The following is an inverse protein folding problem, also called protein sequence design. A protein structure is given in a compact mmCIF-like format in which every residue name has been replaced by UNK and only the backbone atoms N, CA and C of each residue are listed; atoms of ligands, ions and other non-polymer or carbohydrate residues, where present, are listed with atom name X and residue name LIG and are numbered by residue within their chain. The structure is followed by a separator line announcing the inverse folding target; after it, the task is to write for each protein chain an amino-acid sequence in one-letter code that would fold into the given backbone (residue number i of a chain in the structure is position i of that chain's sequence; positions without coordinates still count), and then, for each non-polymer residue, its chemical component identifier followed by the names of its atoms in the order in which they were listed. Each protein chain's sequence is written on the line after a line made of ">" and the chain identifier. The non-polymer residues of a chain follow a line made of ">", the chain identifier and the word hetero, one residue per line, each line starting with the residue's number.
data_IF_409503986995
#
_entry.id   IF_409503986995
#
_cell.length_a   1.000
_cell.length_b   1.000
_cell.length_c   1.000
_cell.angle_alpha   90.00
_cell.angle_beta   90.00
_cell.angle_gamma   90.00
#
_symmetry.space_group_name_H-M   'P 1'
#
loop_
_entity.id
_entity.type
_entity.pdbx_description
1 polymer ?
#
# COMPACT_ATOMS: atom_id res chain seq x y z
N UNK A 1 25.14 21.17 -3.23
CA UNK A 1 24.46 21.25 -1.84
C UNK A 1 23.51 20.78 -1.21
N UNK A 2 22.75 19.89 -1.92
CA UNK A 2 21.32 19.41 -1.53
C UNK A 2 21.40 17.71 -1.74
N UNK A 3 22.44 17.33 -2.77
CA UNK A 3 23.12 16.11 -3.01
C UNK A 3 23.96 15.91 -1.55
N UNK A 4 25.01 16.51 -1.32
CA UNK A 4 25.75 16.91 0.00
C UNK A 4 24.88 16.16 1.29
N UNK A 5 24.06 17.64 0.97
CA UNK A 5 23.14 17.45 2.71
C UNK A 5 22.67 15.92 2.33
N UNK A 6 21.63 15.87 1.77
CA UNK A 6 21.04 14.50 1.81
C UNK A 6 22.01 13.37 2.23
N UNK A 7 23.10 13.10 1.24
CA UNK A 7 23.90 12.28 2.09
C UNK A 7 24.51 12.03 3.78
N UNK A 8 24.59 13.05 3.54
CA UNK A 8 25.16 13.53 5.10
C UNK A 8 23.83 13.14 5.93
N UNK A 9 22.86 13.33 5.88
CA UNK A 9 21.66 13.20 6.57
C UNK A 9 21.20 11.93 7.02
N UNK A 10 21.43 11.31 5.91
CA UNK A 10 21.52 9.60 5.39
C UNK A 10 22.50 8.93 5.92
N UNK A 11 23.78 9.11 5.77
CA UNK A 11 24.83 8.53 6.82
C UNK A 11 24.64 8.83 8.63
N UNK A 12 24.34 9.96 8.79
CA UNK A 12 24.84 10.32 10.00
C UNK A 12 23.04 9.38 10.69
N UNK A 13 22.24 9.72 10.05
CA UNK A 13 20.80 8.02 10.19
C UNK A 13 21.14 7.09 10.36
N UNK A 14 21.61 6.40 9.36
CA UNK A 14 22.21 4.81 9.05
C UNK A 14 23.14 4.75 10.35
N UNK A 15 24.22 5.65 10.42
CA UNK A 15 25.21 5.11 11.93
C UNK A 15 24.42 5.33 13.07
N UNK A 16 23.76 6.63 13.30
CA UNK A 16 22.77 6.62 14.53
C UNK A 16 21.97 5.21 15.03
N UNK A 17 21.41 4.90 14.39
CA UNK A 17 20.87 3.43 14.09
C UNK A 17 21.71 2.55 14.65
N UNK A 18 22.51 2.00 13.70
CA UNK A 18 23.93 1.06 13.71
C UNK A 18 24.80 1.63 15.22
N UNK A 19 24.64 2.39 15.97
CA UNK A 19 24.91 2.92 16.85
C UNK A 19 24.37 2.50 18.13
N UNK A 20 22.97 2.48 17.96
CA UNK A 20 21.82 2.07 18.88
C UNK A 20 21.85 0.56 18.99
N UNK A 21 22.06 -0.14 17.87
CA UNK A 21 21.72 -1.87 17.84
C UNK A 21 23.43 -2.20 18.50
N UNK A 22 24.34 -1.79 18.39
CA UNK A 22 25.14 -1.93 19.71
C UNK A 22 25.39 -1.30 20.74
N UNK A 23 25.15 0.01 21.25
CA UNK A 23 25.00 -0.07 22.61
C UNK A 23 23.89 -0.69 23.35
N UNK A 24 22.61 -1.17 22.82
CA UNK A 24 21.29 -1.42 23.34
C UNK A 24 20.93 -2.56 22.70
N UNK A 25 21.69 -3.76 22.40
CA UNK A 25 21.47 -4.98 21.73
C UNK A 25 20.16 -5.56 22.80
N UNK A 26 20.18 -5.85 23.67
CA UNK A 26 18.88 -6.29 24.42
C UNK A 26 17.53 -6.17 24.45
N UNK A 27 17.33 -4.64 24.21
CA UNK A 27 16.56 -3.33 23.60
C UNK A 27 15.88 -3.75 22.56
N UNK A 28 17.13 -3.81 21.48
CA UNK A 28 16.98 -3.61 20.03
C UNK A 28 16.22 -5.57 19.81
N UNK A 29 16.97 -6.47 20.32
CA UNK A 29 16.38 -7.87 20.35
C UNK A 29 15.02 -7.98 20.75
N UNK A 30 14.43 -7.17 21.73
CA UNK A 30 13.22 -7.43 22.25
C UNK A 30 12.39 -6.72 21.16
N UNK A 31 12.75 -5.68 20.94
CA UNK A 31 11.81 -4.86 19.98
C UNK A 31 11.02 -5.75 18.64
N UNK A 32 12.15 -6.19 18.46
CA UNK A 32 12.38 -7.60 16.79
C UNK A 32 11.70 -8.09 17.57
N UNK A 33 11.52 -8.78 18.79
CA UNK A 33 11.15 -10.05 19.00
C UNK A 33 9.68 -9.74 19.36
N UNK A 34 9.10 -8.81 19.77
CA UNK A 34 7.47 -8.09 19.73
C UNK A 34 7.00 -7.52 18.65
N UNK A 35 7.89 -6.88 17.44
CA UNK A 35 6.85 -6.77 16.24
C UNK A 35 7.06 -8.01 15.53
N UNK A 36 8.22 -8.84 15.41
CA UNK A 36 7.77 -10.11 14.84
C UNK A 36 6.70 -10.89 15.13
N UNK A 37 6.36 -10.90 17.22
CA UNK A 37 5.34 -11.50 17.43
C UNK A 37 4.21 -10.74 16.81
N UNK A 38 3.75 -9.59 16.74
CA UNK A 38 2.88 -8.63 16.26
C UNK A 38 2.51 -9.10 15.07
N UNK A 39 3.59 -9.46 14.18
CA UNK A 39 3.51 -9.85 12.19
C UNK A 39 3.03 -10.97 12.56
N UNK A 40 3.38 -12.36 13.22
CA UNK A 40 3.03 -13.56 13.08
C UNK A 40 1.28 -13.77 13.67
N UNK A 41 1.08 -12.73 14.60
CA UNK A 41 0.33 -12.82 15.57
C UNK A 41 -1.33 -12.49 14.93
N UNK A 42 -0.74 -11.11 14.15
CA UNK A 42 -2.20 -10.06 13.67
C UNK A 42 -1.75 -9.69 11.86
N UNK A 43 -0.66 -9.40 11.85
CA UNK A 43 -0.20 -8.74 10.35
C UNK A 43 -0.14 -9.97 9.39
N UNK A 44 0.26 -11.16 9.41
CA UNK A 44 -0.05 -12.01 8.62
C UNK A 44 -1.10 -13.38 8.58
N UNK A 45 -1.73 -12.97 9.25
CA UNK A 45 -3.34 -14.06 9.19
C UNK A 45 -4.47 -12.99 8.67
N UNK A 46 -4.41 -11.58 8.91
CA UNK A 46 -4.96 -10.77 8.37
C UNK A 46 -3.93 -10.35 6.89
N UNK A 47 -3.76 -9.71 6.52
CA UNK A 47 -3.37 -9.44 5.13
C UNK A 47 -2.48 -10.17 4.02
N UNK A 48 -2.34 -11.29 4.32
CA UNK A 48 -1.68 -12.34 3.33
C UNK A 48 -3.41 -13.12 2.64
N UNK A 49 -4.02 -13.69 3.64
CA UNK A 49 -4.92 -14.40 2.42
C UNK A 49 -6.18 -13.23 1.37
N UNK A 50 -5.89 -12.13 1.66
CA UNK A 50 -6.21 -10.96 1.48
C UNK A 50 -5.42 -10.53 0.00
N UNK A 51 -4.52 -10.59 -0.27
CA UNK A 51 -3.62 -9.91 -0.56
C UNK A 51 -3.59 -11.23 -2.26
N UNK A 52 -3.32 -11.70 -1.17
CA UNK A 52 -3.73 -13.35 -2.33
C UNK A 52 -4.94 -13.23 -3.65
N UNK A 53 -6.15 -12.98 -2.77
CA UNK A 53 -7.53 -13.21 -3.37
C UNK A 53 -7.10 -11.81 -4.35
N UNK A 54 -7.04 -11.21 -3.90
CA UNK A 54 -6.77 -9.53 -4.55
C UNK A 54 -5.95 -9.51 -6.05
N UNK A 55 -4.67 -10.35 -5.69
CA UNK A 55 -3.63 -10.94 -6.94
C UNK A 55 -4.29 -11.82 -7.83
N UNK A 56 -4.91 -12.85 -6.92
CA UNK A 56 -6.36 -13.48 -8.36
C UNK A 56 -6.97 -13.24 -8.51
N UNK A 57 -7.62 -12.17 -8.53
CA UNK A 57 -8.37 -11.11 -9.58
C UNK A 57 -8.04 -10.10 -10.31
N UNK A 58 -6.74 -9.99 -9.75
CA UNK A 58 -6.18 -9.03 -10.50
C UNK A 58 -5.53 -10.24 -12.35
N UNK A 59 -4.71 -11.40 -11.43
CA UNK A 59 -4.39 -11.86 -12.65
C UNK A 59 -5.56 -12.89 -13.39
N UNK A 60 -6.53 -13.16 -12.95
CA UNK A 60 -7.67 -13.70 -13.79
C UNK A 60 -8.28 -12.79 -14.90
N UNK A 61 -7.67 -11.01 -14.75
CA UNK A 61 -8.16 -10.08 -15.04
C UNK A 61 -9.73 -9.88 -15.05
N UNK A 62 -10.32 -9.95 -14.04
CA UNK A 62 -11.72 -9.72 -13.29
C UNK A 62 -11.54 -8.05 -13.12
N UNK A 63 -10.36 -7.86 -12.32
CA UNK A 63 -10.49 -6.35 -12.68
C UNK A 63 -10.74 -5.59 -13.73
N UNK A 64 -10.13 -6.22 -14.92
CA UNK A 64 -10.03 -5.41 -16.13
C UNK A 64 -11.69 -5.15 -16.77
N UNK A 65 -12.75 -6.53 -16.49
CA UNK A 65 -13.61 -6.46 -16.69
C UNK A 65 -14.55 -5.02 -15.92
N UNK A 66 -14.57 -5.72 -14.58
CA UNK A 66 -14.69 -4.30 -14.03
C UNK A 66 -14.33 -2.85 -13.94
N UNK A 67 -13.13 -2.73 -14.59
CA UNK A 67 -12.86 -1.02 -15.25
C UNK A 67 -13.34 -1.07 -16.31
N UNK A 68 -13.79 -2.23 -17.33
CA UNK A 68 -14.18 -1.13 -18.35
C UNK A 68 -15.82 -1.58 -18.30
N UNK A 69 -16.36 -2.14 -17.30
CA UNK A 69 -17.71 -1.43 -16.54
C UNK A 69 -18.12 -0.24 -16.03
N UNK A 70 -16.74 0.11 -15.41
CA UNK A 70 -16.19 1.26 -14.62
C UNK A 70 -16.21 2.76 -15.60
N UNK A 71 -15.56 2.28 -16.79
CA UNK A 71 -15.02 3.40 -17.72
C UNK A 71 -15.82 4.38 -17.52
N UNK A 72 -16.59 4.17 -18.39
CA UNK A 72 -17.97 5.67 -18.37
C UNK A 72 -17.30 6.36 -17.19
N UNK A 73 -17.74 6.01 -16.04
CA UNK A 73 -17.98 6.66 -14.81
C UNK A 73 -16.47 7.50 -14.53
N UNK A 74 -15.64 6.25 -14.67
CA UNK A 74 -14.05 7.02 -14.62
C UNK A 74 -13.70 7.79 -15.23
N UNK A 75 -14.33 8.14 -16.69
CA UNK A 75 -14.23 9.03 -17.02
C UNK A 75 -14.65 10.00 -17.33
N UNK A 76 -15.74 10.28 -16.57
CA UNK A 76 -16.86 11.11 -16.30
C UNK A 76 -16.11 12.09 -15.47
N UNK A 77 -16.06 10.83 -14.19
CA UNK A 77 -15.24 11.57 -12.52
C UNK A 77 -13.93 12.13 -12.76
N UNK A 78 -13.51 11.16 -13.62
CA UNK A 78 -11.43 11.38 -13.26
C UNK A 78 -11.01 11.81 -14.59
N UNK A 79 -11.36 12.06 -15.14
CA UNK A 79 -10.91 11.77 -16.71
C UNK A 79 -9.80 11.08 -17.20
N UNK A 80 -9.80 9.79 -16.56
CA UNK A 80 -8.89 8.52 -16.67
C UNK A 80 -9.33 7.93 -17.91
N UNK A 81 -8.39 7.35 -18.79
CA UNK A 81 -8.91 6.15 -19.41
C UNK A 81 -8.91 5.11 -19.01
N UNK A 82 -9.70 3.87 -20.37
CA UNK A 82 -9.64 2.74 -19.23
C UNK A 82 -8.80 2.07 -19.00
N UNK A 83 -8.08 2.05 -18.71
CA UNK A 83 -6.28 1.89 -18.11
C UNK A 83 -6.42 2.58 -16.49
N UNK A 84 -6.60 3.63 -16.64
CA UNK A 84 -7.00 4.41 -14.98
C UNK A 84 -7.98 4.07 -14.26
N UNK A 85 -9.27 3.52 -15.24
CA UNK A 85 -10.41 3.11 -14.71
C UNK A 85 -10.46 1.29 -13.81
N UNK A 86 -9.26 0.91 -14.55
CA UNK A 86 -8.80 -0.35 -13.65
C UNK A 86 -8.12 -0.10 -12.84
N UNK A 87 -6.95 0.84 -12.71
CA UNK A 87 -6.09 1.40 -11.61
C UNK A 87 -6.85 1.60 -10.71
N UNK A 88 -8.17 2.28 -10.45
CA UNK A 88 -8.86 2.84 -9.83
C UNK A 88 -9.85 1.45 -8.75
N UNK A 89 -10.14 0.51 -9.48
CA UNK A 89 -11.21 -0.63 -8.89
C UNK A 89 -10.45 -1.30 -8.00
N UNK A 90 -8.75 -1.63 -8.66
CA UNK A 90 -7.82 -2.18 -8.20
C UNK A 90 -6.74 -1.86 -6.17
N UNK A 91 -7.31 0.08 -6.40
CA UNK A 91 -6.70 0.65 -5.74
C UNK A 91 -8.03 0.53 -4.35
N UNK A 92 -8.61 0.67 -4.81
CA UNK A 92 -10.45 0.47 -4.21
C UNK A 92 -10.10 -1.19 -3.54
N UNK A 93 -10.22 -1.98 -4.23
CA UNK A 93 -9.76 -3.72 -3.91
C UNK A 93 -8.51 -3.93 -3.07
N UNK A 94 -7.05 -3.39 -3.65
CA UNK A 94 -6.03 -3.80 -3.27
C UNK A 94 -4.97 -3.18 -2.40
N UNK A 95 -5.73 -2.03 -2.17
CA UNK A 95 -5.13 -0.43 -1.36
C UNK A 95 -3.50 -0.15 -1.91
N UNK A 96 -2.87 0.52 -1.17
CA UNK A 96 -1.54 1.32 -1.42
C UNK A 96 -0.60 0.01 -2.38
N UNK A 97 -0.35 -0.69 -1.69
CA UNK A 97 0.71 -1.84 -2.44
C UNK A 97 0.21 -2.01 -3.94
N UNK A 98 -1.43 -2.27 -4.41
CA UNK A 98 -1.49 -3.39 -5.65
C UNK A 98 -1.39 -1.34 -6.78
N UNK A 99 -2.41 -0.57 -5.90
CA UNK A 99 -2.59 0.78 -7.03
C UNK A 99 -1.38 1.15 -7.63
N UNK A 100 -0.51 1.66 -7.05
CA UNK A 100 0.46 2.32 -7.34
C UNK A 100 1.50 1.21 -8.27
N UNK A 101 1.46 0.02 -7.74
CA UNK A 101 2.17 -1.11 -8.88
C UNK A 101 1.45 -1.14 -9.93
N UNK A 102 0.20 -0.89 -9.95
CA UNK A 102 -0.53 -1.43 -11.15
C UNK A 102 -0.48 0.11 -12.14
N UNK A 103 -0.35 0.97 -11.50
CA UNK A 103 0.14 2.60 -12.12
C UNK A 103 1.67 2.25 -12.62
N UNK A 104 2.70 1.85 -12.00
CA UNK A 104 3.55 1.41 -12.47
C UNK A 104 3.99 0.55 -13.95
N UNK A 105 2.85 -0.45 -13.34
CA UNK A 105 2.82 -1.69 -15.11
C UNK A 105 2.32 -0.97 -16.28
N UNK A 106 1.46 -0.21 -15.82
CA UNK A 106 0.72 0.38 -16.98
C UNK A 106 1.53 1.77 -17.63
N UNK A 107 2.08 2.08 -16.69
CA UNK A 107 3.13 3.27 -17.23
C UNK A 107 4.29 2.81 -18.12
N UNK A 108 5.23 1.53 -17.33
CA UNK A 108 6.25 1.30 -18.42
C UNK A 108 5.89 0.32 -18.93
N UNK A 109 4.53 -0.03 -19.03
CA UNK A 109 4.16 -1.08 -20.74
C UNK A 109 3.42 0.06 -21.34
N UNK A 110 3.45 1.57 -21.30
CA UNK A 110 2.94 2.10 -22.51
C UNK A 110 1.50 2.63 -22.41
N UNK A 111 0.68 1.92 -21.73
CA UNK A 111 -0.51 1.91 -21.31
C UNK A 111 -1.16 3.35 -20.76
N UNK A 112 -0.60 3.96 -19.97
CA UNK A 112 -0.72 5.30 -19.29
C UNK A 112 0.93 6.70 -19.81
N UNK A 113 -0.29 7.64 -19.65
CA UNK A 113 0.81 8.76 -20.18
C UNK A 113 1.54 8.84 -18.52
N UNK A 114 2.28 9.75 -18.25
CA UNK A 114 3.51 10.21 -17.32
C UNK A 114 2.00 10.84 -16.70
N UNK A 115 1.48 12.15 -16.76
CA UNK A 115 0.57 12.88 -16.82
C UNK A 115 -0.64 12.26 -15.78
N UNK A 116 -1.62 11.21 -16.80
CA UNK A 116 -2.12 9.94 -15.76
C UNK A 116 -1.85 9.33 -15.05
N UNK A 117 -0.58 8.75 -15.08
CA UNK A 117 -0.12 7.99 -14.11
C UNK A 117 0.26 8.61 -12.78
N UNK A 118 0.96 9.98 -12.41
CA UNK A 118 0.80 10.94 -11.88
C UNK A 118 -0.14 11.49 -11.57
N UNK A 119 -1.92 11.26 -11.63
CA UNK A 119 -3.53 11.98 -11.37
C UNK A 119 -3.74 10.08 -10.85
N UNK A 120 -3.50 9.49 -11.13
CA UNK A 120 -3.88 8.03 -11.01
C UNK A 120 -3.27 8.02 -8.83
N UNK A 121 -1.62 8.14 -9.14
CA UNK A 121 -0.99 8.19 -7.73
C UNK A 121 -1.91 8.96 -6.88
N UNK A 122 -2.52 10.13 -7.02
CA UNK A 122 -2.92 11.00 -6.07
C UNK A 122 -4.12 10.61 -5.38
N UNK A 123 -4.96 9.50 -5.64
CA UNK A 123 -6.05 9.26 -5.53
C UNK A 123 -6.18 7.87 -5.60
N UNK A 124 -5.73 6.65 -6.22
CA UNK A 124 -5.57 5.44 -6.13
C UNK A 124 -4.10 4.64 -5.12
N UNK A 125 -3.94 5.85 -4.46
CA UNK A 125 -3.11 5.41 -3.14
C UNK A 125 -4.18 5.24 -1.93
N UNK A 126 -4.78 3.98 -1.97
CA UNK A 126 -5.78 3.45 -1.12
C UNK A 126 -5.03 2.54 0.28
N UNK A 127 -5.95 2.76 1.10
CA UNK A 127 -5.64 1.90 2.44
C UNK A 127 -6.89 0.42 1.87
N UNK A 128 -6.43 -0.90 1.44
CA UNK A 128 -7.02 -1.80 1.48
C UNK A 128 -8.03 -1.87 2.50
N UNK A 129 -9.25 -2.23 1.68
CA UNK A 129 -10.47 -2.95 2.84
C UNK A 129 -9.95 -3.79 3.93
N UNK A 130 -9.26 -4.80 3.72
CA UNK A 130 -8.70 -5.44 4.71
C UNK A 130 -7.52 -4.95 6.01
N UNK A 131 -7.03 -3.73 5.53
CA UNK A 131 -6.29 -2.84 6.58
C UNK A 131 -7.18 -2.33 7.39
N UNK A 132 -8.28 -1.87 7.04
CA UNK A 132 -8.92 -0.45 7.44
C UNK A 132 -10.14 -1.91 8.24
N UNK A 133 -10.88 -2.69 7.46
CA UNK A 133 -11.81 -3.16 8.21
C UNK A 133 -10.94 -4.09 9.52
N UNK A 134 -10.05 -4.76 8.85
CA UNK A 134 -9.08 -5.74 10.58
C UNK A 134 -8.66 -4.92 11.30
N UNK A 135 -7.95 -3.96 10.91
CA UNK A 135 -6.93 -2.87 11.98
C UNK A 135 -8.25 -2.00 12.87
N UNK A 136 -8.40 -1.22 12.05
CA UNK A 136 -8.99 -0.16 12.35
C UNK A 136 -10.66 -0.34 12.83
N UNK A 137 -11.37 -1.44 11.95
CA UNK A 137 -13.05 -1.68 12.88
C UNK A 137 -12.63 -2.80 13.32
N UNK A 138 -12.44 -3.98 13.55
CA UNK A 138 -12.01 -4.91 14.34
C UNK A 138 -11.23 -4.25 15.43
N UNK A 139 -9.68 -4.71 14.99
CA UNK A 139 -8.65 -4.39 16.36
C UNK A 139 -9.10 -2.79 17.23
N UNK A 140 -9.16 -2.30 16.28
CA UNK A 140 -9.10 -0.35 17.07
C UNK A 140 -10.51 -0.38 17.48
N UNK A 141 -11.46 -1.12 17.29
CA UNK A 141 -12.80 -0.38 17.21
C UNK A 141 -13.57 -1.33 17.95
N UNK A 142 -13.34 -2.85 17.72
CA UNK A 142 -13.84 -4.03 17.92
C UNK A 142 -14.73 -3.97 16.93
N UNK A 143 -15.30 -3.65 15.86
CA UNK A 143 -16.16 -3.34 15.14
C UNK A 143 -16.10 -3.65 13.75
N UNK A 144 -16.04 -4.48 12.91
CA UNK A 144 -16.37 -4.61 11.80
C UNK A 144 -17.50 -3.74 10.58
N UNK A 145 -17.87 -3.64 11.35
CA UNK A 145 -19.39 -2.73 10.38
C UNK A 145 -18.70 -1.42 10.63
N UNK A 146 -18.29 -0.52 11.71
CA UNK A 146 -17.25 0.34 11.71
C UNK A 146 -16.11 0.74 11.00
N UNK A 147 -15.42 -0.72 10.39
CA UNK A 147 -14.39 -0.86 9.62
C UNK A 147 -15.12 -0.85 8.39
N UNK A 148 -16.11 -1.61 8.19
CA UNK A 148 -16.74 -0.90 6.76
C UNK A 148 -17.11 0.65 6.17
N UNK A 149 -18.00 1.29 7.71
CA UNK A 149 -18.44 2.58 7.10
C UNK A 149 -17.17 3.77 7.60
N UNK A 150 -15.71 2.99 8.06
CA UNK A 150 -14.45 4.00 7.63
C UNK A 150 -14.04 3.51 6.46
N UNK A 151 -13.98 2.77 5.48
CA UNK A 151 -13.51 1.89 4.10
C UNK A 151 -14.69 3.08 3.78
N UNK A 152 -15.74 2.93 3.62
CA UNK A 152 -16.69 4.06 2.53
C UNK A 152 -16.04 5.40 2.67
N UNK A 153 -16.01 5.75 3.84
CA UNK A 153 -15.31 7.02 3.59
C UNK A 153 -14.14 7.62 3.37
N UNK A 154 -13.22 6.54 3.62
CA UNK A 154 -11.98 6.20 2.41
C UNK A 154 -12.29 6.17 0.99
N UNK A 155 -12.92 5.46 0.50
CA UNK A 155 -13.08 5.35 -0.50
C UNK A 155 -13.88 6.63 -1.78
N UNK A 156 -15.09 7.16 -0.49
CA UNK A 156 -15.36 8.84 -0.98
C UNK A 156 -14.35 9.55 -1.14
N UNK A 157 -13.43 10.03 -0.13
CA UNK A 157 -12.55 10.85 -0.03
C UNK A 157 -11.27 10.69 -1.32
N UNK A 158 -11.39 9.06 -1.62
CA UNK A 158 -10.56 8.89 -3.06
C UNK A 158 -11.19 9.52 -4.27
N UNK A 159 -12.97 9.30 -4.79
CA UNK A 159 -13.94 10.02 -5.15
C UNK A 159 -13.47 11.60 -5.34
N UNK A 160 -13.30 12.06 -4.21
CA UNK A 160 -13.24 13.23 -4.14
C UNK A 160 -11.97 14.11 -4.61
N UNK A 161 -11.10 13.37 -3.93
CA UNK A 161 -9.45 14.00 -4.70
C UNK A 161 -9.45 13.47 -6.19
N UNK A 162 -10.14 12.49 -6.53
CA UNK A 162 -9.32 12.45 -7.66
C UNK A 162 -10.61 13.35 -8.77
N UNK A 163 -11.46 13.50 -8.43
CA UNK A 163 -12.98 14.68 -9.35
C UNK A 163 -12.01 15.74 -9.16
N UNK A 164 -11.36 16.66 -7.65
CA UNK A 164 -10.97 17.69 -7.56
C UNK A 164 -9.50 17.60 -8.37
N UNK A 165 -8.74 16.33 -8.21
CA UNK A 165 -7.23 16.77 -9.22
C UNK A 165 -7.66 16.23 -10.83
N UNK A 166 -8.87 16.49 -11.60
CA UNK A 166 -9.40 15.81 -12.77
C UNK A 166 -8.64 16.99 -13.54
N UNK A 167 -8.02 17.31 -13.63
CA UNK A 167 -6.78 18.71 -14.59
C UNK A 167 -6.46 17.95 -15.41
N UNK A 168 -6.62 17.79 -16.78
CA UNK A 168 -6.11 17.50 -17.76
C UNK A 168 -6.66 16.16 -18.63
N UNK A 169 -6.56 15.58 -20.10
CA UNK A 169 -6.95 14.80 -20.97
C UNK A 169 -6.60 13.51 -20.71
N UNK A 170 -7.55 12.65 -20.72
CA UNK A 170 -7.58 11.22 -20.78
C UNK A 170 -6.90 11.43 -22.44
N UNK A 171 -5.79 11.32 -22.48
CA UNK A 171 -4.76 11.06 -23.60
C UNK A 171 -3.99 9.24 -24.08
N UNK A 172 -4.86 8.92 -23.19
CA UNK A 172 -3.91 7.54 -23.80
C UNK A 172 -4.92 6.27 -24.14
N UNK A 173 -4.76 6.13 -25.61
CA UNK A 173 -5.31 5.29 -26.46
C UNK A 173 -5.51 3.84 -25.95
N UNK A 174 -5.07 3.01 -25.11
CA UNK A 174 -4.89 1.87 -25.28
C UNK A 174 -5.85 1.45 -24.28
N UNK A 175 -6.85 0.55 -24.76
CA UNK A 175 -7.68 -0.45 -23.87
C UNK A 175 -6.73 -1.19 -23.42
N UNK A 176 -6.69 -1.62 -22.26
CA UNK A 176 -5.90 -2.82 -21.55
C UNK A 176 -6.67 -4.25 -21.98
N UNK A 177 -5.59 -5.26 -22.48
CA UNK A 177 -5.96 -6.48 -22.01
C UNK A 177 -4.52 -7.22 -21.42
N UNK A 178 -4.75 -7.29 -20.61
CA UNK A 178 -4.26 -8.61 -19.40
C UNK A 178 -4.89 -9.63 -19.77
N UNK A 179 -4.04 -10.34 -20.66
CA UNK A 179 -4.18 -11.75 -21.13
C UNK A 179 -4.46 -12.46 -19.75
N UNK A 180 -5.60 -12.71 -19.31
CA UNK A 180 -6.42 -13.61 -17.87
C UNK A 180 -5.10 -14.70 -17.66
N UNK A 181 -4.13 -15.04 -16.70
CA UNK A 181 -3.55 -16.23 -16.96
C UNK A 181 -4.55 -17.53 -16.43
N UNK A 182 -3.99 -18.63 -16.92
CA UNK A 182 -4.66 -19.61 -16.18
C UNK A 182 -4.71 -19.89 -14.48
N UNK A 183 -5.95 -20.28 -13.87
CA UNK A 183 -5.99 -20.22 -12.61
C UNK A 183 -4.52 -20.75 -11.40
N UNK A 184 -3.97 -21.61 -12.44
CA UNK A 184 -3.08 -22.01 -11.75
C UNK A 184 -1.88 -21.54 -11.60
N UNK A 185 -1.85 -20.43 -12.60
CA UNK A 185 -0.44 -19.71 -12.73
C UNK A 185 -0.95 -18.09 -12.11
N UNK A 186 -2.39 -18.09 -11.67
CA UNK A 186 -3.13 -17.16 -11.50
C UNK A 186 -2.56 -16.81 -9.80
N UNK A 187 -2.84 -18.20 -9.32
CA UNK A 187 -2.98 -18.62 -7.80
C UNK A 187 -1.10 -18.66 -7.30
N UNK A 188 -0.38 -19.11 -8.05
CA UNK A 188 1.01 -19.59 -7.68
C UNK A 188 1.85 -17.69 -7.86
N UNK A 189 1.32 -16.98 -8.69
CA UNK A 189 1.97 -15.72 -8.91
C UNK A 189 1.55 -15.06 -7.92
N UNK A 190 0.17 -15.16 -7.24
CA UNK A 190 -0.24 -14.40 -6.43
C UNK A 190 -0.19 -14.71 -4.85
N UNK A 191 0.17 -16.27 -4.73
CA UNK A 191 0.95 -16.23 -3.45
C UNK A 191 1.98 -15.68 -3.18
N UNK A 192 3.14 -16.12 -4.31
CA UNK A 192 4.50 -15.57 -4.56
C UNK A 192 4.65 -14.15 -3.90
N UNK A 193 3.74 -13.58 -5.17
CA UNK A 193 3.79 -11.83 -4.93
C UNK A 193 3.19 -11.54 -3.49
N UNK A 194 2.36 -11.68 -3.02
CA UNK A 194 1.56 -11.84 -1.84
C UNK A 194 2.45 -12.12 -0.07
N UNK A 195 3.37 -13.42 -0.47
CA UNK A 195 4.58 -13.44 0.78
C UNK A 195 5.43 -12.48 0.53
N UNK A 196 6.00 -12.25 -0.71
CA UNK A 196 6.82 -11.23 -1.14
C UNK A 196 6.52 -9.68 -0.27
N UNK A 197 5.21 -9.13 -0.54
CA UNK A 197 5.17 -7.92 0.18
C UNK A 197 4.48 -7.97 1.71
N UNK A 198 3.82 -8.97 2.18
CA UNK A 198 3.42 -9.22 3.72
C UNK A 198 5.21 -9.48 4.12
N UNK A 199 6.14 -10.29 3.56
CA UNK A 199 7.69 -9.83 4.38
C UNK A 199 7.98 -8.71 4.25
N UNK A 200 7.96 -7.94 3.30
CA UNK A 200 8.45 -6.18 3.18
C UNK A 200 7.54 -5.87 4.45
N UNK A 201 6.66 -5.98 4.61
CA UNK A 201 5.18 -4.89 5.04
C UNK A 201 5.93 -5.75 7.08
N UNK A 202 6.05 -7.09 7.17
CA UNK A 202 6.94 -7.43 8.66
C UNK A 202 7.72 -7.05 8.68
N UNK A 203 9.03 -6.63 7.58
CA UNK A 203 10.10 -6.18 7.53
C UNK A 203 10.26 -4.84 8.32
N UNK A 204 9.30 -3.55 7.58
CA UNK A 204 9.79 -2.38 7.94
C UNK A 204 9.05 -2.27 9.51
N UNK A 205 7.47 -3.17 10.00
CA UNK A 205 7.16 -3.27 11.49
C UNK A 205 8.28 -3.72 12.36
N UNK A 206 9.20 -5.01 11.44
CA UNK A 206 10.66 -4.76 12.62
C UNK A 206 11.56 -3.84 12.66
N UNK A 207 12.35 -3.36 11.79
CA UNK A 207 12.99 -2.44 11.81
C UNK A 207 12.72 -1.09 12.91
N UNK A 208 11.51 -0.51 12.31
CA UNK A 208 10.77 0.82 12.75
C UNK A 208 10.68 -0.19 14.38
N UNK A 209 9.78 -0.75 14.95
CA UNK A 209 9.83 -1.35 16.10
C UNK A 209 11.52 -1.04 16.98
N UNK A 210 12.22 -1.81 16.26
CA UNK A 210 13.54 -1.34 16.94
C UNK A 210 13.96 -0.01 17.09
N UNK A 211 13.79 0.47 16.21
CA UNK A 211 13.86 2.22 16.22
C UNK A 211 13.46 2.48 17.55
N UNK A 212 11.57 2.80 17.49
CA UNK A 212 10.79 3.08 18.92
C UNK A 212 11.51 2.42 19.76
N UNK A 213 11.69 1.05 19.92
CA UNK A 213 12.37 0.24 21.34
C UNK A 213 13.45 1.03 21.98
N UNK A 214 14.54 1.22 20.95
CA UNK A 214 15.60 2.09 21.29
C UNK A 214 15.56 3.52 21.75
N UNK A 215 14.86 3.99 21.06
CA UNK A 215 14.18 5.33 21.14
C UNK A 215 13.69 5.87 22.62
N UNK A 216 12.77 4.29 22.90
CA UNK A 216 12.12 4.87 24.58
C UNK A 216 12.97 4.28 25.71
N UNK A 217 13.66 3.25 25.03
CA UNK A 217 14.90 2.60 26.26
C UNK A 217 15.68 4.16 26.68
N UNK A 218 16.36 5.13 25.43
CA UNK A 218 17.00 6.50 25.64
C UNK A 218 16.23 7.47 26.06
N UNK A 219 15.29 7.18 26.62
CA UNK A 219 13.79 8.02 27.32
C UNK A 219 13.96 9.00 25.65
N UNK A 220 13.74 9.05 24.96
CA UNK A 220 13.66 10.38 23.88
C UNK A 220 12.41 10.20 23.61
N UNK A 221 11.42 9.52 23.54
CA UNK A 221 10.23 9.58 23.14
C UNK A 221 8.90 9.91 24.19
N UNK A 222 9.73 9.32 26.00
CA UNK A 222 9.27 9.53 27.00
C UNK A 222 9.47 11.22 27.31
N UNK A 223 10.24 11.47 27.18
CA UNK A 223 10.60 13.04 26.98
C UNK A 223 10.07 14.18 26.27
N UNK A 224 9.77 13.83 24.88
CA UNK A 224 8.71 14.14 23.83
C UNK A 224 7.80 14.51 24.29
N UNK A 225 6.94 12.93 24.92
CA UNK A 225 5.41 13.01 25.20
C UNK A 225 5.52 13.46 26.40
N UNK A 226 5.64 14.17 27.17
CA UNK A 226 6.16 14.62 28.39
C UNK A 226 5.19 13.56 29.41
N UNK A 227 6.37 12.58 29.17
CA UNK A 227 5.71 11.24 30.41
C UNK A 227 7.07 10.80 30.94
#
# INVERSE_FOLDING_TARGET
>A
MKRYFSFFFAATLTLGVLAGLLISPSEAYQSAKSSLALCAGTIVPSLFPFMVVSNMILRLGLAERLGRAFEPLARRLFRVSGAGATVFVLSLAGGYPLGALTVSELYSGGRITRSEAGRLLRFCDNCGPAFIVSVAGSCVFGSARVGFFLYGVHALSAVLVGTISRRGTADATGTPRIKGQSLSAAFTGSVSRASLTCLSVCGFITFFGVCIGLLDAWNFLPSLCGR
#
